data_IF_896419334337
#
_entry.id   IF_896419334337
#
_cell.length_a   1.000
_cell.length_b   1.000
_cell.length_c   1.000
_cell.angle_alpha   90.00
_cell.angle_beta   90.00
_cell.angle_gamma   90.00
#
_symmetry.space_group_name_H-M   'P 1'
#
loop_
_entity.id
_entity.type
_entity.pdbx_description
1 polymer ?
#
# COMPACT_ATOMS: atom_id res chain seq x y z
N UNK A 1 -2.19 33.52 -20.87
CA UNK A 1 -3.08 32.62 -20.30
C UNK A 1 -2.26 32.72 -18.75
N UNK A 2 -3.03 33.40 -18.15
CA UNK A 2 -2.96 33.33 -16.27
C UNK A 2 -2.81 31.60 -16.00
N UNK A 3 -1.55 30.99 -15.50
CA UNK A 3 -1.82 29.90 -14.36
C UNK A 3 -2.79 29.82 -13.35
N UNK A 4 -4.06 29.19 -13.37
CA UNK A 4 -5.08 29.41 -12.26
C UNK A 4 -4.12 28.84 -10.77
N UNK A 5 -3.67 29.17 -9.79
CA UNK A 5 -2.87 28.60 -9.10
C UNK A 5 -4.11 27.96 -7.98
N UNK A 6 -4.42 26.72 -8.71
CA UNK A 6 -4.75 25.62 -7.38
C UNK A 6 -4.07 25.36 -6.51
N UNK A 7 -3.89 26.05 -5.46
CA UNK A 7 -2.89 26.03 -4.71
C UNK A 7 -3.46 25.77 -2.64
N UNK A 8 -4.16 24.76 -2.43
CA UNK A 8 -4.04 25.09 -1.07
C UNK A 8 -3.00 25.26 -0.59
N UNK A 9 -2.47 25.89 0.47
CA UNK A 9 -1.20 26.12 1.49
C UNK A 9 -1.24 24.60 2.03
N UNK A 10 -0.23 23.68 2.19
CA UNK A 10 0.13 22.98 3.54
C UNK A 10 -0.59 23.21 4.55
N UNK A 11 -0.88 24.08 5.01
CA UNK A 11 -1.24 24.76 6.64
C UNK A 11 -2.89 23.93 5.89
N UNK A 12 -3.50 24.56 5.21
CA UNK A 12 -5.01 24.26 4.72
C UNK A 12 -5.45 22.42 4.16
N UNK A 13 -4.22 21.93 3.73
CA UNK A 13 -4.47 20.41 3.50
C UNK A 13 -3.99 19.67 5.10
N UNK A 14 -3.25 20.35 6.02
CA UNK A 14 -3.51 19.85 7.40
C UNK A 14 -4.70 19.98 8.13
N UNK A 15 -5.46 21.22 8.40
CA UNK A 15 -6.94 21.71 8.61
C UNK A 15 -7.68 20.70 8.14
N UNK A 16 -7.79 20.61 6.64
CA UNK A 16 -8.67 19.58 6.28
C UNK A 16 -8.66 18.12 6.43
N UNK A 17 -7.21 17.46 6.47
CA UNK A 17 -6.87 16.23 6.69
C UNK A 17 -7.23 15.67 8.03
N UNK A 18 -7.27 17.09 9.46
CA UNK A 18 -7.70 16.73 10.52
C UNK A 18 -9.25 16.99 11.24
N UNK A 19 -9.89 17.45 10.07
CA UNK A 19 -11.38 17.77 10.34
C UNK A 19 -12.09 16.33 9.76
N UNK A 20 -11.12 16.23 8.63
CA UNK A 20 -11.91 14.77 7.66
C UNK A 20 -11.35 13.70 8.38
N UNK A 21 -10.17 13.41 9.36
CA UNK A 21 -9.82 12.18 10.27
C UNK A 21 -10.61 12.02 11.40
N UNK A 22 -11.09 13.24 12.22
CA UNK A 22 -12.46 13.62 13.32
C UNK A 22 -13.65 13.15 12.52
N UNK A 23 -14.03 13.26 11.24
CA UNK A 23 -15.56 13.13 10.64
C UNK A 23 -15.60 11.61 10.47
N UNK A 24 -14.16 11.17 10.20
CA UNK A 24 -14.41 9.08 9.87
C UNK A 24 -14.11 8.71 10.89
N UNK A 25 -13.75 9.32 12.15
CA UNK A 25 -13.23 8.54 13.31
C UNK A 25 -14.64 8.14 13.90
N UNK A 26 -15.72 8.94 13.45
CA UNK A 26 -17.16 8.95 14.60
C UNK A 26 -18.09 7.24 13.53
N UNK A 27 -17.68 7.16 12.12
CA UNK A 27 -18.52 6.07 11.65
C UNK A 27 -17.55 4.78 11.94
N UNK A 28 -15.95 4.89 12.26
CA UNK A 28 -15.45 4.03 12.33
C UNK A 28 -15.38 3.53 13.75
N UNK A 29 -15.84 3.92 14.49
CA UNK A 29 -15.99 3.93 16.43
C UNK A 29 -17.26 2.97 16.45
N UNK A 30 -18.92 3.56 15.28
CA UNK A 30 -19.76 3.20 16.07
C UNK A 30 -20.13 1.76 15.14
N UNK A 31 -19.38 1.48 13.83
CA UNK A 31 -18.84 0.36 13.52
C UNK A 31 -18.04 -1.02 14.26
N UNK A 32 -16.97 -0.23 15.01
CA UNK A 32 -16.49 -0.71 16.25
C UNK A 32 -17.23 -1.39 17.30
N UNK A 33 -18.30 -0.67 17.80
CA UNK A 33 -19.20 -0.89 18.73
C UNK A 33 -20.05 -2.04 18.37
N UNK A 34 -20.73 -2.39 17.55
CA UNK A 34 -21.30 -3.47 17.18
C UNK A 34 -20.52 -5.00 17.42
N UNK A 35 -18.90 -5.27 17.01
CA UNK A 35 -18.24 -5.90 16.60
C UNK A 35 -18.06 -6.06 18.38
N UNK A 36 -17.73 -5.11 19.36
CA UNK A 36 -17.30 -5.34 20.69
C UNK A 36 -18.75 -5.83 21.62
N UNK A 37 -19.36 -5.51 21.18
CA UNK A 37 -21.13 -5.87 22.15
C UNK A 37 -21.49 -7.13 21.77
N UNK A 38 -21.16 -7.40 20.25
CA UNK A 38 -22.14 -8.85 19.77
C UNK A 38 -21.13 -9.90 19.92
N UNK A 39 -19.47 -9.62 19.90
CA UNK A 39 -19.02 -10.55 19.42
C UNK A 39 -19.30 -11.53 17.88
N UNK A 40 -19.33 -10.69 17.09
CA UNK A 40 -20.32 -11.43 15.38
C UNK A 40 -19.03 -10.72 14.64
N UNK A 41 -18.38 -11.46 13.40
CA UNK A 41 -18.15 -10.91 12.56
C UNK A 41 -19.02 -9.99 11.56
N UNK A 42 -18.27 -9.00 11.08
CA UNK A 42 -18.67 -8.07 9.97
C UNK A 42 -19.71 -9.02 8.79
N UNK A 43 -19.36 -10.20 8.62
CA UNK A 43 -20.12 -10.78 7.51
C UNK A 43 -21.62 -11.50 7.96
N UNK A 44 -21.55 -11.21 9.35
CA UNK A 44 -23.03 -11.81 9.98
C UNK A 44 -23.70 -10.66 10.12
N UNK A 45 -23.19 -9.10 10.31
CA UNK A 45 -23.89 -8.59 10.96
C UNK A 45 -24.41 -7.69 9.95
N UNK A 46 -23.79 -7.73 8.50
CA UNK A 46 -24.65 -6.89 7.07
C UNK A 46 -25.62 -7.75 7.03
N UNK A 47 -26.09 -9.10 7.55
CA UNK A 47 -27.15 -9.70 7.35
C UNK A 47 -28.48 -8.96 7.91
N UNK A 48 -28.41 -8.25 8.97
CA UNK A 48 -29.14 -7.47 9.85
C UNK A 48 -29.96 -6.22 8.87
N UNK A 49 -29.30 -5.78 7.68
CA UNK A 49 -29.30 -4.81 7.42
C UNK A 49 -29.90 -5.09 5.79
N UNK A 50 -29.20 -6.03 5.30
CA UNK A 50 -29.11 -6.59 3.89
C UNK A 50 -29.44 -7.89 3.40
N UNK A 51 -30.53 -8.41 4.31
CA UNK A 51 -30.89 -9.51 4.11
C UNK A 51 -30.08 -10.54 4.24
N UNK A 52 -30.17 -11.70 4.29
CA UNK A 52 -29.58 -13.28 3.79
C UNK A 52 -28.98 -13.24 2.55
N UNK A 53 -29.62 -12.82 1.24
CA UNK A 53 -28.60 -12.98 0.02
C UNK A 53 -28.36 -11.77 -0.07
N UNK A 54 -28.43 -10.34 -0.15
CA UNK A 54 -27.71 -9.31 -0.83
C UNK A 54 -26.69 -8.93 0.32
N UNK A 55 -26.81 -9.47 1.62
CA UNK A 55 -25.42 -9.06 1.82
C UNK A 55 -24.15 -10.07 1.53
N UNK A 56 -24.18 -10.83 0.68
CA UNK A 56 -23.05 -11.83 -0.27
C UNK A 56 -22.74 -10.67 -0.79
N UNK A 57 -23.67 -10.02 -2.15
CA UNK A 57 -23.21 -8.43 -2.23
C UNK A 57 -22.29 -8.10 -1.93
N UNK A 58 -22.49 -7.21 -0.94
CA UNK A 58 -21.94 -6.48 0.05
C UNK A 58 -20.81 -6.79 0.45
N UNK A 59 -20.53 -8.29 1.22
CA UNK A 59 -19.39 -9.15 1.41
C UNK A 59 -18.08 -9.03 0.06
N UNK A 60 -18.60 -9.57 -0.85
CA UNK A 60 -17.83 -9.80 -2.18
C UNK A 60 -17.43 -8.65 -3.13
N UNK A 61 -18.56 -7.35 -2.78
CA UNK A 61 -17.91 -6.06 -3.27
C UNK A 61 -16.68 -5.48 -2.67
N UNK A 62 -16.91 -5.84 -0.76
CA UNK A 62 -15.96 -5.27 0.12
C UNK A 62 -14.80 -6.27 -0.38
N UNK A 63 -14.74 -7.71 -0.37
CA UNK A 63 -13.76 -8.28 -0.90
C UNK A 63 -12.49 -7.84 -2.24
N UNK A 64 -13.40 -7.27 -2.80
CA UNK A 64 -12.68 -7.10 -3.99
C UNK A 64 -11.98 -5.63 -3.87
N UNK A 65 -12.42 -4.59 -3.37
CA UNK A 65 -11.55 -3.39 -3.24
C UNK A 65 -10.25 -3.79 -1.98
N UNK A 66 -10.66 -4.49 -1.20
CA UNK A 66 -9.30 -5.04 -0.36
C UNK A 66 -8.45 -5.52 -0.84
N UNK A 67 -8.66 -6.70 -1.77
CA UNK A 67 -8.18 -7.17 -2.83
C UNK A 67 -6.89 -6.11 -3.77
N UNK A 68 -7.50 -5.19 -4.34
CA UNK A 68 -6.94 -4.37 -4.25
C UNK A 68 -6.10 -3.94 -4.11
N UNK A 69 -6.35 -2.80 -2.37
CA UNK A 69 -5.68 -2.20 -1.44
C UNK A 69 -4.50 -2.94 -1.14
N UNK A 70 -4.66 -4.32 -0.62
CA UNK A 70 -3.44 -5.53 -0.86
C UNK A 70 -2.53 -5.53 -1.63
N UNK A 71 -3.39 -5.59 -2.69
CA UNK A 71 -2.39 -5.46 -4.01
C UNK A 71 -1.25 -4.44 -4.17
N UNK A 72 -1.33 -3.51 -3.63
CA UNK A 72 -0.66 -1.81 -3.59
C UNK A 72 -0.27 -2.47 -2.39
N UNK A 73 -0.51 -2.50 -1.12
CA UNK A 73 0.09 -2.58 0.26
C UNK A 73 1.18 -3.59 0.73
N UNK A 74 1.40 -4.54 -0.49
CA UNK A 74 2.28 -5.48 -0.28
C UNK A 74 3.73 -5.51 -0.98
N UNK A 75 3.78 -4.53 -1.95
CA UNK A 75 5.03 -4.26 -2.08
C UNK A 75 5.66 -3.37 -1.35
N UNK A 76 5.05 -2.22 -0.82
CA UNK A 76 5.41 -1.77 0.53
C UNK A 76 5.80 -3.41 2.22
N UNK A 77 4.88 -3.75 2.09
CA UNK A 77 5.03 -4.64 3.08
C UNK A 77 6.50 -5.67 2.98
N UNK A 78 6.58 -6.17 1.52
CA UNK A 78 7.66 -6.95 1.15
C UNK A 78 9.15 -6.31 1.34
N UNK A 79 9.17 -4.69 0.56
CA UNK A 79 10.36 -3.91 1.37
C UNK A 79 10.72 -3.72 2.70
N UNK A 80 9.42 -3.86 3.63
CA UNK A 80 9.97 -3.28 5.11
C UNK A 80 10.15 -5.03 5.69
N UNK A 81 9.60 -5.60 5.46
CA UNK A 81 10.02 -7.28 5.63
C UNK A 81 11.53 -7.59 5.38
N UNK A 82 11.86 -7.44 4.27
CA UNK A 82 13.64 -7.58 3.90
C UNK A 82 14.16 -7.04 4.91
N UNK A 83 14.16 -5.54 4.86
CA UNK A 83 14.91 -4.36 5.97
C UNK A 83 15.21 -4.74 6.95
N UNK A 84 13.77 -5.07 7.55
CA UNK A 84 13.65 -5.80 9.10
C UNK A 84 14.91 -7.03 9.64
N UNK A 85 13.83 -8.13 8.68
CA UNK A 85 14.04 -9.62 8.80
C UNK A 85 15.23 -10.07 8.04
N UNK A 86 15.95 -9.56 6.55
CA UNK A 86 16.92 -10.23 6.04
C UNK A 86 17.93 -9.00 5.96
N UNK A 87 18.26 -7.93 5.99
CA UNK A 87 18.81 -7.14 6.22
C UNK A 87 19.57 -7.15 7.36
N UNK A 88 18.63 -5.89 8.40
CA UNK A 88 18.91 -6.10 10.07
C UNK A 88 18.89 -6.74 10.89
N UNK A 89 18.32 -8.14 10.44
CA UNK A 89 18.87 -9.44 11.13
C UNK A 89 17.57 -9.12 12.28
N UNK A 90 16.58 -8.45 12.60
CA UNK A 90 16.06 -7.83 13.36
C UNK A 90 16.26 -7.08 14.89
N UNK A 91 17.48 -6.24 14.38
CA UNK A 91 18.44 -5.34 15.02
C UNK A 91 18.61 -3.97 14.76
N UNK A 92 17.08 -3.22 15.41
CA UNK A 92 16.75 -1.78 14.97
C UNK A 92 17.16 -0.94 16.58
N UNK A 93 18.30 0.00 16.45
CA UNK A 93 18.70 0.85 17.00
C UNK A 93 17.36 2.12 16.96
N UNK A 94 16.41 2.50 17.76
CA UNK A 94 14.90 3.20 17.99
C UNK A 94 15.41 4.97 17.96
N UNK A 95 16.34 5.34 19.05
CA UNK A 95 16.39 6.52 18.87
C UNK A 95 17.09 6.81 17.71
N UNK A 96 18.24 6.42 17.33
CA UNK A 96 18.28 6.36 15.85
C UNK A 96 17.93 6.64 14.62
N UNK A 97 15.97 6.16 14.57
CA UNK A 97 15.28 6.49 13.42
C UNK A 97 14.37 7.59 13.60
N UNK A 98 14.82 8.58 14.60
CA UNK A 98 13.98 9.81 14.95
C UNK A 98 15.09 11.12 14.81
N UNK A 99 16.50 10.29 14.83
CA UNK A 99 17.29 11.77 14.72
C UNK A 99 17.67 11.82 12.71
N UNK A 100 17.29 12.80 12.24
CA UNK A 100 17.23 13.09 10.87
C UNK A 100 18.94 13.08 10.35
N UNK A 101 19.70 12.69 10.60
CA UNK A 101 21.19 12.72 10.83
C UNK A 101 22.18 11.77 11.38
N UNK A 102 21.26 10.80 11.75
CA UNK A 102 22.10 9.80 12.09
C UNK A 102 22.10 8.19 11.35
N UNK A 103 23.13 7.50 12.04
CA UNK A 103 23.32 5.95 10.94
C UNK A 103 22.05 5.92 9.48
N UNK A 104 20.91 5.91 9.88
CA UNK A 104 19.82 5.65 9.11
C UNK A 104 19.78 6.50 7.90
N UNK A 105 20.29 7.98 7.67
CA UNK A 105 20.85 8.90 6.35
C UNK A 105 21.33 8.57 4.94
N UNK A 106 20.94 7.61 4.41
CA UNK A 106 21.18 7.09 3.13
C UNK A 106 21.42 8.76 2.23
N UNK A 107 23.32 8.70 1.91
CA UNK A 107 23.62 9.43 0.93
C UNK A 107 23.00 11.25 1.60
N UNK A 108 22.99 12.43 0.53
CA UNK A 108 23.13 13.47 0.57
C UNK A 108 21.39 14.11 1.06
N UNK A 109 20.45 13.21 0.35
CA UNK A 109 19.30 13.55 0.38
C UNK A 109 18.74 12.36 1.33
N UNK A 110 19.27 11.66 2.49
CA UNK A 110 18.37 10.72 3.35
C UNK A 110 17.59 9.83 2.92
N UNK A 111 17.95 9.43 1.09
CA UNK A 111 17.04 8.59 0.62
C UNK A 111 17.87 7.20 0.25
N UNK A 112 16.99 6.03 0.85
CA UNK A 112 17.73 4.54 0.39
C UNK A 112 17.39 4.03 -1.41
N UNK A 113 18.43 4.49 -2.06
CA UNK A 113 18.14 4.60 -3.81
C UNK A 113 18.08 2.67 -4.31
N UNK A 114 18.99 2.17 -3.03
CA UNK A 114 18.22 0.71 -3.85
C UNK A 114 17.19 0.02 -3.33
N UNK A 115 16.00 0.33 -2.09
CA UNK A 115 15.07 0.74 -2.34
C UNK A 115 13.70 1.40 -3.33
N UNK A 116 14.21 2.77 -3.55
CA UNK A 116 13.58 3.16 -4.76
C UNK A 116 13.72 2.60 -6.06
N UNK A 117 14.90 2.56 -6.46
CA UNK A 117 15.06 1.70 -7.56
C UNK A 117 14.42 -0.01 -7.65
N UNK A 118 14.64 -0.71 -6.87
CA UNK A 118 13.33 -1.78 -6.71
C UNK A 118 11.87 -1.42 -6.25
N UNK A 119 11.71 -0.48 -5.99
CA UNK A 119 10.03 -0.06 -6.08
C UNK A 119 9.39 0.47 -7.65
N UNK A 120 10.66 1.21 -8.22
CA UNK A 120 10.19 1.39 -9.62
C UNK A 120 10.15 0.06 -10.82
N UNK A 121 11.26 -1.09 -10.62
CA UNK A 121 10.91 -2.18 -11.24
C UNK A 121 10.24 -2.77 -11.05
N UNK A 122 9.57 -2.77 -9.77
CA UNK A 122 8.44 -4.10 -10.04
C UNK A 122 6.99 -2.70 -10.02
N UNK A 123 6.85 -1.42 -10.49
CA UNK A 123 5.65 -0.13 -11.07
C UNK A 123 5.92 -0.59 -12.56
N UNK A 124 7.00 -0.48 -13.52
CA UNK A 124 7.19 -0.02 -14.28
C UNK A 124 6.30 -1.64 -15.36
N UNK A 125 6.19 -3.11 -14.90
CA UNK A 125 6.00 -3.99 -15.51
C UNK A 125 4.68 -4.35 -15.23
N UNK A 126 3.68 -3.40 -14.30
CA UNK A 126 2.55 -3.34 -14.07
C UNK A 126 1.85 -2.49 -15.07
N UNK A 127 2.34 -1.33 -15.51
CA UNK A 127 1.65 -0.43 -16.42
C UNK A 127 1.63 -0.86 -17.56
N UNK A 128 1.69 -1.58 -18.20
CA UNK A 128 0.99 -2.18 -19.44
C UNK A 128 -0.27 -3.14 -19.10
N UNK A 129 0.04 -3.84 -18.11
CA UNK A 129 -1.30 -4.43 -17.59
C UNK A 129 -2.26 -3.77 -17.08
N UNK A 130 -2.19 -2.98 -16.91
CA UNK A 130 -3.32 -1.53 -16.32
C UNK A 130 -3.41 -0.91 -17.47
N UNK A 131 -2.98 -0.48 -18.14
CA UNK A 131 -3.32 -0.15 -19.61
C UNK A 131 -4.15 -1.13 -20.51
N UNK A 132 -3.98 -2.43 -20.02
CA UNK A 132 -5.04 -3.59 -21.03
C UNK A 132 -6.13 -3.36 -20.00
N UNK A 133 -6.49 -3.25 -18.93
CA UNK A 133 -7.51 -2.76 -18.34
C UNK A 133 -8.16 -2.00 -18.80
N UNK A 134 -7.94 -0.57 -19.00
CA UNK A 134 -8.41 0.92 -19.42
C UNK A 134 -8.79 0.65 -20.19
N UNK A 135 -7.91 0.30 -21.58
CA UNK A 135 -8.18 0.02 -23.02
C UNK A 135 -7.91 -1.45 -23.23
N UNK A 136 -8.98 -2.51 -23.57
CA UNK A 136 -8.67 -3.56 -24.35
C UNK A 136 -8.55 -4.05 -25.76
N UNK A 137 -8.48 -2.75 -26.09
CA UNK A 137 -7.69 -2.81 -27.96
C UNK A 137 -6.44 -2.98 -27.51
N UNK A 138 -5.60 -2.91 -26.66
CA UNK A 138 -3.92 -3.06 -26.71
C UNK A 138 -3.43 -4.84 -26.89
N UNK A 139 -3.72 -5.09 -27.88
CA UNK A 139 -2.65 -6.47 -28.15
C UNK A 139 -1.52 -6.40 -27.46
N UNK A 140 -1.35 -6.87 -26.00
CA UNK A 140 -0.16 -7.50 -24.89
C UNK A 140 0.26 -8.79 -25.33
N UNK A 141 1.84 -9.09 -25.38
CA UNK A 141 1.91 -10.25 -25.02
C UNK A 141 0.72 -11.01 -23.93
N UNK A 142 0.56 -12.02 -24.27
CA UNK A 142 0.01 -12.99 -22.96
C UNK A 142 0.78 -13.14 -21.96
N UNK A 143 2.40 -12.87 -21.71
CA UNK A 143 2.68 -12.79 -20.25
C UNK A 143 2.54 -11.38 -19.63
N UNK A 144 2.47 -10.38 -20.04
CA UNK A 144 2.11 -9.32 -20.01
C UNK A 144 0.93 -8.79 -19.12
N UNK A 145 -0.46 -9.57 -19.48
CA UNK A 145 -1.53 -9.69 -19.24
C UNK A 145 -1.78 -10.49 -18.14
N UNK A 146 -1.00 -11.46 -17.73
CA UNK A 146 -1.02 -12.64 -16.76
C UNK A 146 -0.75 -12.20 -15.70
N UNK A 147 0.56 -11.31 -16.02
CA UNK A 147 1.34 -10.67 -14.77
C UNK A 147 0.18 -10.19 -13.94
N UNK A 148 -0.60 -9.28 -14.25
CA UNK A 148 -1.54 -8.86 -13.48
C UNK A 148 -2.48 -9.38 -12.87
N UNK A 149 -2.73 -10.44 -13.08
CA UNK A 149 -3.70 -11.00 -12.68
C UNK A 149 -3.36 -11.74 -11.08
N UNK A 150 -1.78 -11.82 -11.30
CA UNK A 150 -1.48 -11.94 -9.89
C UNK A 150 -0.36 -11.07 -9.68
N UNK A 151 -0.85 -9.73 -9.66
CA UNK A 151 -0.36 -8.90 -9.44
C UNK A 151 0.09 -8.82 -7.80
N UNK A 152 -0.79 -9.03 -6.86
CA UNK A 152 -0.38 -9.03 -5.32
C UNK A 152 0.50 -10.14 -4.86
N UNK A 153 0.84 -11.01 -5.07
CA UNK A 153 1.73 -12.12 -5.08
C UNK A 153 3.12 -11.65 -5.39
N UNK A 154 3.38 -10.89 -7.20
CA UNK A 154 4.65 -11.04 -7.76
C UNK A 154 4.93 -9.48 -6.84
N UNK A 155 4.25 -9.09 -6.30
CA UNK A 155 4.45 -7.58 -5.79
C UNK A 155 5.43 -8.08 -4.47
N UNK A 156 4.51 -8.80 -3.26
CA UNK A 156 5.50 -9.31 -2.32
C UNK A 156 6.63 -10.00 -2.52
N UNK A 157 6.96 -11.04 -3.71
CA UNK A 157 7.93 -11.63 -3.52
C UNK A 157 8.94 -11.81 -4.30
N UNK A 158 9.15 -10.44 -4.85
CA UNK A 158 9.82 -9.68 -5.94
C UNK A 158 10.04 -7.91 -5.47
N UNK A 159 9.12 -7.60 -4.33
CA UNK A 159 10.20 -6.79 -3.33
C UNK A 159 11.33 -7.43 -2.72
N UNK A 160 10.73 -8.06 -2.28
CA UNK A 160 11.81 -9.36 -1.29
C UNK A 160 12.91 -9.26 -1.57
N UNK A 161 12.78 -10.10 -3.44
CA UNK A 161 13.68 -10.82 -3.54
C UNK A 161 14.75 -8.96 -4.30
N UNK A 162 14.55 -8.07 -4.76
CA UNK A 162 15.11 -6.86 -5.07
C UNK A 162 15.44 -6.46 -4.14
N UNK A 163 15.03 -5.58 -2.90
CA UNK A 163 15.43 -5.38 -2.13
C UNK A 163 16.60 -6.07 -1.36
N UNK A 164 16.48 -7.52 -1.49
CA UNK A 164 17.41 -8.40 -0.63
C UNK A 164 18.37 -8.24 -1.78
N UNK A 165 18.70 -8.49 -2.59
CA UNK A 165 19.64 -8.23 -4.34
C UNK A 165 20.21 -7.04 -4.15
N UNK A 166 19.59 -5.58 -4.12
CA UNK A 166 20.49 -4.74 -3.85
C UNK A 166 20.77 -4.48 -2.63
N UNK A 167 20.36 -4.34 -1.63
CA UNK A 167 21.38 -4.08 -0.14
C UNK A 167 22.55 -5.47 0.04
N UNK A 168 22.05 -6.91 -0.73
CA UNK A 168 23.06 -7.60 -1.07
C UNK A 168 24.68 -6.97 -1.84
N UNK A 169 24.64 -6.22 -2.71
CA UNK A 169 25.40 -6.29 -3.77
C UNK A 169 25.96 -4.72 -3.26
N UNK A 170 24.86 -4.18 -2.98
CA UNK A 170 25.49 -2.59 -2.51
C UNK A 170 25.06 -2.06 -1.18
N UNK A 171 25.65 -2.87 -0.22
CA UNK A 171 25.69 -2.65 1.36
C UNK A 171 25.65 -0.86 1.30
N UNK A 172 24.82 -0.17 1.68
CA UNK A 172 25.29 1.22 2.72
C UNK A 172 25.65 1.55 3.65
N UNK A 173 26.73 1.92 3.56
CA UNK A 173 28.01 2.54 4.00
C UNK A 173 27.32 3.22 5.49
#
# INVERSE_FOLDING_TARGET
MKQTKVCLKAADAVLITLVAGICNALPTVLNGVTGSNLHIPFSIASRASFDHWLSYFAIVSRDILAMFWFGVQTANGGILFTDYWLVKHTKYDMPALYDPKDIYRYGRYGTNWHVAVATFVIIIPLLPGLANKVNPDLKLPAGLRNLFTFNWLYNFFLSIFLSCFCNHFFPAE
#
